data_IF_602219398571
#
_entry.id   IF_602219398571
#
_cell.length_a   1.000
_cell.length_b   1.000
_cell.length_c   1.000
_cell.angle_alpha   90.00
_cell.angle_beta   90.00
_cell.angle_gamma   90.00
#
_symmetry.space_group_name_H-M   'P 1'
#
loop_
_entity.id
_entity.type
_entity.pdbx_description
1 polymer ?
#
# COMPACT_ATOMS: atom_id res chain seq x y z
N UNK A 1 -44.04 10.68 34.48
CA UNK A 1 -42.86 11.52 33.40
C UNK A 1 -42.14 11.71 33.21
N UNK A 2 -41.30 10.99 31.67
CA UNK A 2 -39.95 10.61 31.81
C UNK A 2 -39.68 12.10 30.97
N UNK A 3 -38.39 12.80 31.48
CA UNK A 3 -37.49 14.16 29.99
C UNK A 3 -36.70 13.58 29.96
N UNK A 4 -36.55 13.97 28.51
CA UNK A 4 -35.53 13.98 27.14
C UNK A 4 -34.36 12.52 26.90
N UNK A 5 -35.52 12.14 25.63
CA UNK A 5 -35.45 12.29 25.00
C UNK A 5 -33.60 12.65 24.13
N UNK A 6 -33.06 12.00 23.56
CA UNK A 6 -32.15 11.79 22.82
C UNK A 6 -32.76 13.26 21.72
N UNK A 7 -31.51 13.54 21.58
CA UNK A 7 -31.02 15.38 20.36
C UNK A 7 -29.27 13.96 20.17
N UNK A 8 -29.38 13.14 19.48
CA UNK A 8 -28.93 12.61 18.56
C UNK A 8 -28.97 13.58 17.15
N UNK A 9 -27.89 14.36 17.16
CA UNK A 9 -27.85 14.86 16.24
C UNK A 9 -28.02 14.11 15.06
N UNK A 10 -29.00 14.43 13.89
CA UNK A 10 -29.14 14.34 12.29
C UNK A 10 -27.88 14.47 11.67
N UNK A 11 -26.79 14.02 11.89
CA UNK A 11 -26.14 14.65 10.21
C UNK A 11 -26.53 13.92 9.13
N UNK A 12 -26.39 14.34 8.15
CA UNK A 12 -26.96 13.61 6.92
C UNK A 12 -25.57 12.67 7.01
N UNK A 13 -25.70 11.65 6.40
CA UNK A 13 -24.48 10.71 5.83
C UNK A 13 -24.37 10.78 4.80
N UNK A 14 -23.17 11.53 3.89
CA UNK A 14 -23.86 12.08 2.42
C UNK A 14 -23.28 10.37 1.44
N UNK A 15 -24.97 10.43 0.80
CA UNK A 15 -24.85 9.49 0.07
C UNK A 15 -23.49 9.03 -0.65
N UNK A 16 -23.10 7.88 -1.00
CA UNK A 16 -21.81 7.63 -1.61
C UNK A 16 -21.47 7.90 -2.97
N UNK A 17 -23.05 8.54 -3.30
CA UNK A 17 -22.87 9.42 -5.18
C UNK A 17 -22.20 11.15 -5.40
N UNK A 18 -22.19 11.66 -4.10
CA UNK A 18 -21.97 13.02 -3.64
C UNK A 18 -20.21 13.38 -4.08
N UNK A 19 -19.00 12.44 -3.66
CA UNK A 19 -18.06 11.83 -3.96
C UNK A 19 -17.65 12.62 -5.53
N UNK A 20 -18.31 12.39 -6.06
CA UNK A 20 -17.88 12.16 -7.20
C UNK A 20 -18.36 13.59 -8.21
N UNK A 21 -17.49 14.94 -8.49
CA UNK A 21 -17.20 15.52 -9.37
C UNK A 21 -16.18 14.63 -10.12
N UNK A 22 -16.70 14.22 -11.36
CA UNK A 22 -16.31 13.97 -12.28
C UNK A 22 -15.41 14.58 -13.53
N UNK A 23 -13.97 15.26 -12.69
CA UNK A 23 -13.25 16.15 -14.16
C UNK A 23 -13.11 15.10 -14.82
N UNK A 24 -13.45 15.65 -16.13
CA UNK A 24 -12.90 14.55 -17.57
C UNK A 24 -11.42 13.78 -17.24
N UNK A 25 -11.21 13.09 -17.03
CA UNK A 25 -9.62 12.27 -17.08
C UNK A 25 -9.41 12.40 -18.57
N UNK A 26 -8.93 13.63 -19.17
CA UNK A 26 -8.01 13.40 -20.01
C UNK A 26 -7.72 12.65 -20.87
N UNK A 27 -8.38 11.53 -21.94
CA UNK A 27 -8.40 11.06 -22.69
C UNK A 27 -6.59 10.75 -23.36
N UNK A 28 -5.90 9.58 -22.38
CA UNK A 28 -4.41 9.38 -22.83
C UNK A 28 -4.55 8.48 -23.99
N UNK A 29 -3.10 9.06 -25.11
CA UNK A 29 -2.85 8.46 -26.00
C UNK A 29 -2.72 7.31 -26.23
N UNK A 30 -3.10 6.45 -27.29
CA UNK A 30 -3.47 4.93 -27.35
C UNK A 30 -2.18 3.98 -26.43
N UNK A 31 -0.77 4.37 -26.29
CA UNK A 31 0.21 3.54 -26.07
C UNK A 31 1.34 3.95 -24.77
N UNK A 32 0.55 4.59 -24.05
CA UNK A 32 1.70 4.80 -22.37
C UNK A 32 1.68 3.28 -21.72
N UNK A 33 3.08 3.04 -21.53
CA UNK A 33 3.13 1.48 -20.91
C UNK A 33 2.95 1.77 -19.34
N UNK A 34 2.75 0.63 -19.09
CA UNK A 34 2.09 0.66 -17.34
C UNK A 34 2.92 1.49 -16.43
N UNK A 35 4.30 1.25 -16.89
CA UNK A 35 5.45 1.63 -15.98
C UNK A 35 5.24 3.55 -16.06
N UNK A 36 4.65 4.24 -16.87
CA UNK A 36 4.44 4.99 -17.22
C UNK A 36 3.36 5.84 -16.70
N UNK A 37 2.55 4.97 -16.70
CA UNK A 37 0.98 5.10 -16.35
C UNK A 37 1.25 5.31 -14.58
N UNK A 38 1.78 4.01 -14.18
CA UNK A 38 2.47 4.09 -12.51
C UNK A 38 2.71 5.35 -12.28
N UNK A 39 4.09 5.86 -12.84
CA UNK A 39 4.57 6.76 -12.63
C UNK A 39 4.28 7.96 -12.28
N UNK A 40 2.73 8.60 -13.31
CA UNK A 40 2.20 9.39 -13.49
C UNK A 40 0.80 9.56 -12.80
N UNK A 41 0.72 8.60 -11.96
CA UNK A 41 -0.19 8.01 -10.85
C UNK A 41 0.55 8.70 -9.48
N UNK A 42 1.71 8.09 -9.07
CA UNK A 42 2.52 8.62 -8.27
C UNK A 42 2.99 10.21 -8.36
N UNK A 43 3.23 10.39 -9.37
CA UNK A 43 3.80 11.66 -9.86
C UNK A 43 4.93 12.20 -8.85
N UNK A 44 5.59 13.50 -9.26
CA UNK A 44 6.67 13.90 -8.07
C UNK A 44 8.19 13.51 -9.25
N UNK A 45 8.97 13.11 -8.80
CA UNK A 45 10.10 12.48 -9.34
C UNK A 45 10.16 11.17 -9.82
N UNK A 46 9.32 10.52 -9.84
CA UNK A 46 9.31 9.07 -9.84
C UNK A 46 9.09 9.13 -11.74
N UNK A 47 9.78 8.28 -11.77
CA UNK A 47 9.68 7.73 -13.72
C UNK A 47 9.33 6.62 -13.77
N UNK A 48 8.80 6.66 -15.14
CA UNK A 48 8.85 5.15 -15.70
C UNK A 48 10.14 4.14 -15.48
N UNK A 49 11.09 4.90 -15.37
CA UNK A 49 12.53 3.53 -15.11
C UNK A 49 12.69 3.17 -13.70
N UNK A 50 12.57 4.51 -13.00
CA UNK A 50 12.57 3.94 -11.64
C UNK A 50 11.40 2.86 -11.25
N UNK A 51 10.18 3.15 -11.67
CA UNK A 51 9.12 1.89 -11.12
C UNK A 51 9.78 0.82 -11.80
N UNK A 52 10.34 0.60 -13.35
CA UNK A 52 10.72 -0.47 -13.61
C UNK A 52 11.79 -1.33 -12.79
N UNK A 53 12.41 -0.46 -12.19
CA UNK A 53 13.72 -1.04 -11.72
C UNK A 53 13.38 -1.24 -10.23
N UNK A 54 12.60 -0.63 -9.86
CA UNK A 54 11.62 -0.92 -8.13
C UNK A 54 11.50 -2.57 -8.67
N UNK A 55 10.25 -2.79 -9.39
CA UNK A 55 9.95 -4.05 -9.81
C UNK A 55 11.11 -4.98 -10.03
N UNK A 56 11.79 -4.94 -10.70
CA UNK A 56 12.85 -6.18 -11.64
C UNK A 56 13.76 -5.78 -10.01
N UNK A 57 14.29 -5.13 -8.89
CA UNK A 57 15.06 -5.62 -8.02
C UNK A 57 13.92 -6.43 -7.06
N UNK A 58 12.76 -6.09 -6.52
CA UNK A 58 12.02 -6.61 -6.12
C UNK A 58 11.47 -8.26 -6.67
N UNK A 59 11.38 -8.10 -7.69
CA UNK A 59 11.34 -9.98 -8.29
C UNK A 59 12.49 -10.66 -7.94
N UNK A 60 14.18 -9.72 -8.71
CA UNK A 60 15.13 -10.38 -8.07
C UNK A 60 15.47 -10.87 -6.95
N UNK A 61 14.77 -9.86 -6.22
CA UNK A 61 15.40 -10.58 -4.19
C UNK A 61 13.87 -11.07 -3.62
N UNK A 62 12.60 -11.63 -4.80
CA UNK A 62 11.34 -12.25 -4.53
C UNK A 62 10.74 -11.40 -3.57
N UNK A 63 10.65 -10.70 -3.57
CA UNK A 63 9.98 -9.77 -2.43
C UNK A 63 8.10 -9.93 -2.71
N UNK A 64 7.50 -9.51 -1.63
CA UNK A 64 5.84 -10.18 -1.54
C UNK A 64 5.71 -9.18 -0.12
N UNK A 65 4.58 -8.03 -1.13
CA UNK A 65 4.41 -7.25 -0.27
C UNK A 65 2.70 -7.08 0.60
N UNK A 66 2.38 -7.03 1.38
CA UNK A 66 1.05 -7.11 1.99
C UNK A 66 0.38 -5.46 2.82
N UNK A 67 -0.65 -4.95 2.04
CA UNK A 67 -1.08 -4.14 2.64
C UNK A 67 -1.78 -4.11 3.37
N UNK A 68 -1.73 -2.92 5.05
CA UNK A 68 -2.47 -3.36 6.09
C UNK A 68 -3.49 -2.09 6.22
N UNK A 69 -4.42 -2.29 5.86
CA UNK A 69 -5.48 -1.45 6.08
C UNK A 69 -5.90 -0.69 7.16
N UNK A 70 -5.68 -1.32 8.82
CA UNK A 70 -5.85 -0.45 10.12
C UNK A 70 -4.74 0.06 10.90
N UNK A 71 -4.85 1.11 11.25
CA UNK A 71 -3.50 1.87 12.25
C UNK A 71 -4.02 0.82 13.70
N UNK A 72 -5.07 0.56 13.57
CA UNK A 72 -5.34 -0.39 14.93
C UNK A 72 -4.59 -2.01 15.41
N UNK A 73 -4.87 -2.57 13.75
CA UNK A 73 -4.20 -3.33 13.43
C UNK A 73 -2.64 -3.23 13.43
N UNK A 74 -1.78 -2.28 13.38
CA UNK A 74 -0.58 -1.99 13.92
C UNK A 74 -0.05 -2.60 15.21
N UNK A 75 -0.37 -2.45 16.24
CA UNK A 75 0.30 -3.41 16.79
C UNK A 75 0.00 -5.06 17.26
N UNK A 76 -0.76 -5.31 16.86
CA UNK A 76 -0.48 -6.57 16.72
C UNK A 76 -0.02 -7.33 15.40
N UNK A 77 0.24 -6.47 14.54
CA UNK A 77 1.77 -7.00 13.58
C UNK A 77 3.08 -7.19 14.00
N UNK A 78 3.12 -5.98 15.01
CA UNK A 78 4.42 -6.24 16.03
C UNK A 78 4.02 -7.39 16.86
N UNK A 79 3.12 -8.06 16.99
CA UNK A 79 3.09 -9.03 18.51
C UNK A 79 3.08 -10.14 17.52
N UNK A 80 2.33 -10.52 16.73
CA UNK A 80 1.52 -11.80 16.23
C UNK A 80 1.79 -11.55 14.37
N UNK A 81 2.25 -10.86 13.66
CA UNK A 81 2.59 -10.80 12.88
C UNK A 81 1.72 -11.14 12.06
N UNK A 82 1.63 -11.36 10.70
CA UNK A 82 0.52 -11.14 9.05
C UNK A 82 -0.22 -12.68 9.59
N UNK A 83 -1.22 -12.55 10.04
CA UNK A 83 -2.51 -13.98 10.36
C UNK A 83 -2.34 -14.08 9.39
N UNK A 84 -3.09 -15.13 8.93
CA UNK A 84 -3.57 -15.35 7.62
C UNK A 84 -5.36 -15.45 7.49
N UNK A 85 -5.99 -15.02 8.47
CA UNK A 85 -7.24 -14.70 9.01
C UNK A 85 -7.88 -13.29 8.52
N UNK A 86 -6.65 -12.97 7.09
CA UNK A 86 -7.62 -11.39 6.76
C UNK A 86 -8.83 -11.66 6.13
N UNK A 87 -10.32 -10.50 6.63
CA UNK A 87 -11.15 -11.30 6.24
C UNK A 87 -12.20 -11.63 4.99
N UNK A 88 -11.33 -11.75 3.85
CA UNK A 88 -11.21 -11.04 2.35
C UNK A 88 -11.64 -11.99 1.59
N UNK A 89 -12.13 -13.41 1.90
CA UNK A 89 -12.16 -14.61 0.66
C UNK A 89 -12.58 -16.70 0.99
N UNK A 90 -12.26 -16.39 2.32
CA UNK A 90 -13.00 -18.21 2.83
C UNK A 90 -11.03 -18.93 2.76
N UNK A 91 -10.95 -19.29 3.99
CA UNK A 91 -10.24 -20.73 4.19
C UNK A 91 -8.89 -19.36 4.53
N UNK A 92 -8.60 -19.30 5.65
CA UNK A 92 -7.26 -18.85 6.23
C UNK A 92 -6.35 -18.77 5.52
N UNK A 93 -6.64 -17.53 4.45
CA UNK A 93 -5.00 -17.45 3.50
C UNK A 93 -5.19 -15.81 3.90
N UNK A 94 -4.09 -15.21 3.75
CA UNK A 94 -3.70 -13.94 3.37
C UNK A 94 -2.83 -13.79 2.38
N UNK A 95 -3.07 -12.27 2.01
CA UNK A 95 -3.36 -11.61 0.42
C UNK A 95 -1.95 -11.04 0.31
N UNK A 96 -1.02 -11.07 -0.36
CA UNK A 96 0.16 -11.00 -0.77
C UNK A 96 0.57 -10.38 -2.30
N UNK A 97 1.36 -9.27 -2.71
CA UNK A 97 1.44 -8.97 -4.06
C UNK A 97 2.98 -9.39 -4.14
N UNK A 98 3.37 -9.17 -5.91
CA UNK A 98 4.81 -9.00 -6.21
C UNK A 98 4.93 -8.60 -7.19
N UNK A 99 6.23 -7.79 -7.32
CA UNK A 99 6.19 -7.33 -8.88
C UNK A 99 5.44 -5.87 -9.29
N UNK A 100 5.01 -6.45 -10.52
CA UNK A 100 3.73 -5.50 -11.13
C UNK A 100 2.77 -5.47 -10.32
N UNK A 101 2.43 -6.69 -9.52
CA UNK A 101 0.90 -6.41 -9.05
C UNK A 101 1.16 -5.85 -8.16
N UNK A 102 2.35 -5.43 -7.07
CA UNK A 102 2.14 -4.47 -6.33
C UNK A 102 1.44 -3.20 -6.69
N UNK A 103 0.89 -2.72 -7.90
CA UNK A 103 0.91 -1.55 -8.47
C UNK A 103 -0.36 -1.54 -8.95
N UNK A 104 -0.75 -3.10 -9.68
CA UNK A 104 -1.80 -2.57 -10.51
C UNK A 104 -2.32 -4.09 -10.44
N UNK A 105 -3.67 -4.63 -10.38
CA UNK A 105 -4.81 -5.33 -10.07
C UNK A 105 -4.61 -5.89 -11.29
N UNK A 106 -4.84 -5.31 -12.87
CA UNK A 106 -5.01 -5.93 -14.00
C UNK A 106 -4.65 -4.36 -14.76
N UNK A 107 -4.31 -5.16 -16.39
CA UNK A 107 -4.18 -4.19 -17.06
C UNK A 107 -5.50 -4.30 -18.28
N UNK A 108 -6.61 -3.28 -17.89
CA UNK A 108 -7.33 -3.08 -18.91
C UNK A 108 -7.34 -3.52 -20.51
N UNK A 109 -8.56 -4.43 -21.30
CA UNK A 109 -7.80 -4.30 -22.17
C UNK A 109 -7.95 -2.91 -22.98
N UNK A 110 -8.50 -1.82 -22.35
CA UNK A 110 -8.31 -0.13 -22.93
C UNK A 110 -6.92 0.38 -22.40
N UNK A 111 -5.93 -0.68 -22.14
CA UNK A 111 -4.69 -0.33 -21.38
C UNK A 111 -4.62 0.57 -20.51
N UNK A 112 -5.42 0.90 -19.92
CA UNK A 112 -5.79 1.64 -18.47
C UNK A 112 -5.49 0.65 -17.31
N UNK A 113 -4.60 1.17 -16.37
CA UNK A 113 -4.15 0.83 -14.95
C UNK A 113 -5.59 0.48 -14.06
N UNK A 114 -5.81 -0.66 -13.33
CA UNK A 114 -6.75 -0.67 -12.72
C UNK A 114 -5.94 -0.83 -11.15
N UNK A 115 -6.20 -0.11 -10.47
CA UNK A 115 -5.00 -0.25 -8.93
C UNK A 115 -6.08 -0.29 -7.78
N UNK A 116 -7.67 -0.87 -7.53
CA UNK A 116 -8.26 -1.24 -6.99
C UNK A 116 -7.74 -2.13 -5.34
N UNK A 117 -7.23 -3.00 -5.63
CA UNK A 117 -6.59 -4.34 -5.19
C UNK A 117 -5.54 -4.58 -5.00
N UNK A 118 -4.59 -2.98 -5.41
CA UNK A 118 -3.14 -3.25 -5.01
C UNK A 118 -2.74 -2.99 -3.45
N UNK A 119 -1.51 -3.37 -3.09
CA UNK A 119 -0.67 -3.21 -1.76
C UNK A 119 -0.92 -1.78 -2.00
N UNK A 120 -0.15 -1.03 -3.24
CA UNK A 120 0.26 0.22 -2.88
C UNK A 120 -0.51 1.18 -2.88
N UNK A 121 -1.77 1.30 -3.88
CA UNK A 121 -2.29 2.54 -4.01
C UNK A 121 -3.46 2.27 -2.76
N UNK A 122 -4.21 1.18 -2.71
CA UNK A 122 -5.80 1.34 -1.50
C UNK A 122 -5.08 2.34 -0.39
N UNK A 123 -5.99 3.46 -0.19
CA UNK A 123 -6.01 4.43 0.48
C UNK A 123 -6.05 4.07 2.12
N UNK A 124 -6.49 2.86 2.14
CA UNK A 124 -6.57 1.91 3.66
C UNK A 124 -5.16 2.15 4.36
N UNK A 125 -4.36 1.94 3.42
CA UNK A 125 -3.00 1.44 3.72
C UNK A 125 -1.94 2.25 3.98
N UNK A 126 -1.56 2.69 5.26
CA UNK A 126 -0.75 3.53 5.99
C UNK A 126 0.56 2.56 6.11
N UNK A 127 0.04 1.61 6.10
CA UNK A 127 1.29 0.45 6.63
C UNK A 127 1.59 -0.83 5.43
N UNK A 128 2.33 -0.89 4.84
CA UNK A 128 3.03 -1.98 4.23
C UNK A 128 3.94 -2.76 4.60
N UNK A 129 3.59 -4.18 4.89
CA UNK A 129 4.39 -5.21 5.13
C UNK A 129 5.11 -5.52 4.30
N UNK A 130 6.38 -5.92 4.39
CA UNK A 130 7.31 -6.43 2.99
C UNK A 130 8.44 -7.91 3.57
N UNK A 131 7.88 -8.56 3.04
CA UNK A 131 9.01 -10.12 3.34
C UNK A 131 9.66 -10.78 1.92
N UNK A 132 10.77 -11.93 1.95
CA UNK A 132 10.96 -12.56 0.88
C UNK A 132 10.69 -13.71 0.76
N UNK A 133 10.27 -14.23 -0.26
CA UNK A 133 10.30 -15.89 0.14
C UNK A 133 11.43 -16.65 0.49
N UNK A 134 12.38 -16.15 0.50
CA UNK A 134 13.25 -16.85 1.02
C UNK A 134 13.56 -16.60 2.77
N UNK A 135 13.23 -15.46 2.96
CA UNK A 135 13.23 -14.49 4.14
C UNK A 135 12.09 -15.47 4.83
N UNK A 136 10.89 -15.55 4.46
CA UNK A 136 10.26 -16.70 4.80
C UNK A 136 10.49 -18.33 5.05
N UNK A 137 11.36 -18.95 4.17
CA UNK A 137 11.66 -20.05 4.53
C UNK A 137 12.27 -20.41 5.68
N UNK A 138 13.99 -18.71 5.18
CA UNK A 138 14.77 -19.24 6.58
C UNK A 138 14.27 -19.06 7.74
N UNK A 139 12.76 -18.55 8.48
CA UNK A 139 12.35 -18.25 9.55
C UNK A 139 11.65 -19.51 10.03
N UNK A 140 10.73 -19.59 9.53
CA UNK A 140 9.38 -20.65 9.48
C UNK A 140 9.56 -21.70 8.70
N UNK A 141 10.54 -22.25 7.76
CA UNK A 141 11.03 -23.40 7.54
C UNK A 141 9.39 -23.70 6.29
N UNK A 142 8.89 -22.81 6.18
CA UNK A 142 7.87 -23.07 5.12
C UNK A 142 8.38 -22.33 3.84
N UNK A 143 7.86 -22.95 2.96
CA UNK A 143 8.06 -22.64 1.21
C UNK A 143 6.71 -21.57 0.70
N UNK A 144 6.74 -20.55 0.60
CA UNK A 144 6.29 -20.35 -0.61
C UNK A 144 6.73 -19.83 -1.96
N UNK A 145 6.37 -20.27 -3.18
CA UNK A 145 6.12 -20.57 -4.18
C UNK A 145 6.57 -18.68 -4.88
N UNK A 146 7.50 -18.11 -5.17
CA UNK A 146 7.48 -16.90 -5.63
C UNK A 146 7.08 -16.58 -6.79
N UNK A 147 6.29 -15.77 -7.81
CA UNK A 147 5.70 -15.72 -9.21
C UNK A 147 5.79 -14.53 -9.25
N UNK A 148 6.52 -13.77 -10.19
CA UNK A 148 6.80 -12.58 -10.65
C UNK A 148 5.42 -11.99 -10.79
N UNK A 149 5.13 -10.76 -10.60
CA UNK A 149 3.44 -10.00 -11.28
C UNK A 149 2.53 -10.86 -10.39
N UNK A 150 2.46 -11.27 -9.65
CA UNK A 150 1.45 -11.99 -9.12
C UNK A 150 0.69 -11.77 -7.35
N UNK A 151 -0.69 -11.67 -7.41
CA UNK A 151 -1.40 -11.89 -5.93
C UNK A 151 -1.03 -13.55 -5.46
N UNK A 152 -0.50 -13.43 -4.11
CA UNK A 152 -0.44 -14.75 -3.73
C UNK A 152 -1.11 -14.72 -2.58
N UNK A 153 -1.03 -16.04 -1.69
CA UNK A 153 -2.09 -16.89 -0.96
C UNK A 153 -1.25 -17.25 0.33
N UNK A 154 -1.09 -16.82 1.32
CA UNK A 154 -0.13 -17.68 2.26
C UNK A 154 -1.04 -18.03 3.42
N UNK A 155 -0.77 -19.29 3.55
CA UNK A 155 -1.71 -20.16 4.27
C UNK A 155 -1.34 -19.98 5.55
N UNK A 156 -0.30 -19.48 6.08
CA UNK A 156 -0.54 -19.61 7.41
C UNK A 156 0.32 -17.99 7.84
N UNK A 157 0.53 -17.71 9.36
CA UNK A 157 1.05 -16.54 9.84
C UNK A 157 2.69 -16.29 9.23
N UNK A 158 2.86 -15.06 9.10
CA UNK A 158 4.00 -14.46 8.94
C UNK A 158 4.81 -14.04 9.67
N UNK A 159 5.11 -13.68 10.82
CA UNK A 159 6.10 -13.89 11.71
C UNK A 159 6.22 -12.28 12.05
N UNK A 160 6.42 -11.11 12.89
CA UNK A 160 7.65 -10.44 12.94
C UNK A 160 9.04 -10.42 12.08
N UNK A 161 9.50 -11.40 12.91
CA UNK A 161 11.09 -11.87 12.38
C UNK A 161 10.98 -12.01 11.12
N UNK A 162 10.15 -12.72 10.10
CA UNK A 162 9.89 -12.00 9.00
C UNK A 162 9.40 -11.22 8.13
N UNK A 163 9.35 -10.08 8.47
CA UNK A 163 8.34 -8.63 8.25
C UNK A 163 10.12 -7.57 8.50
N UNK A 164 9.87 -6.77 7.31
CA UNK A 164 9.68 -5.80 7.61
C UNK A 164 8.78 -4.77 7.36
N UNK A 165 8.34 -3.81 8.15
CA UNK A 165 6.95 -2.47 7.99
C UNK A 165 7.69 -1.22 8.02
N UNK A 166 6.71 -0.81 6.25
CA UNK A 166 6.97 0.59 6.15
C UNK A 166 5.57 1.22 6.85
N UNK A 167 5.55 2.28 7.61
CA UNK A 167 4.78 3.47 7.97
C UNK A 167 4.72 4.63 7.37
N UNK A 168 3.45 5.32 6.15
CA UNK A 168 3.93 6.41 6.51
C UNK A 168 2.52 7.18 7.09
N UNK A 169 3.43 8.10 8.23
CA UNK A 169 3.07 9.23 9.09
C UNK A 169 1.89 10.15 8.55
N UNK A 170 0.43 10.07 8.87
CA UNK A 170 -0.56 10.92 8.17
C UNK A 170 -0.53 11.70 8.99
N UNK A 171 -0.60 12.02 10.50
CA UNK A 171 -1.09 12.43 11.33
C UNK A 171 -1.01 13.94 11.11
N UNK A 172 -2.54 14.55 11.19
CA UNK A 172 -2.77 15.89 10.71
C UNK A 172 -2.87 16.21 9.34
N UNK A 173 -3.00 15.35 8.63
CA UNK A 173 -3.08 15.47 6.93
C UNK A 173 -4.21 15.47 6.56
N UNK A 174 -4.81 16.14 5.33
CA UNK A 174 -6.03 16.14 5.01
C UNK A 174 -6.57 14.93 4.25
N UNK A 175 -7.56 14.68 3.69
CA UNK A 175 -7.74 13.40 2.51
C UNK A 175 -7.77 13.81 1.56
N UNK A 176 -6.87 14.79 1.37
CA UNK A 176 -6.88 15.32 -0.35
C UNK A 176 -6.17 14.25 -1.13
N UNK A 177 -6.32 14.56 -2.89
CA UNK A 177 -5.52 13.73 -3.91
C UNK A 177 -4.36 14.16 -3.73
N UNK A 178 -3.69 15.20 -3.67
CA UNK A 178 -2.28 15.82 -3.41
C UNK A 178 -1.49 15.06 -1.96
N UNK A 179 -2.41 14.77 -0.69
CA UNK A 179 -1.81 14.32 0.31
C UNK A 179 -1.61 13.22 -0.25
N UNK A 180 -2.33 12.19 -0.60
CA UNK A 180 -2.25 11.12 -1.27
C UNK A 180 -1.14 10.52 -2.34
N UNK A 181 -1.13 11.61 -3.04
CA UNK A 181 0.30 11.51 -4.25
C UNK A 181 1.68 12.04 -2.93
N UNK A 182 1.70 12.56 -2.53
CA UNK A 182 2.82 12.95 -1.35
C UNK A 182 3.12 11.22 -0.73
N UNK A 183 1.78 10.94 -0.27
CA UNK A 183 2.19 9.79 0.51
C UNK A 183 2.47 8.64 -0.51
N UNK A 184 2.14 8.62 -1.34
CA UNK A 184 2.92 7.29 -2.89
C UNK A 184 3.79 7.88 -3.00
N UNK A 185 4.45 8.98 -3.31
CA UNK A 185 6.03 8.83 -3.14
C UNK A 185 6.76 8.77 -2.21
N UNK A 186 6.07 9.37 -0.92
CA UNK A 186 6.89 8.55 0.64
C UNK A 186 7.55 7.19 0.48
N UNK A 187 6.32 6.31 0.21
CA UNK A 187 6.07 4.86 0.08
C UNK A 187 7.25 4.63 -0.79
N UNK A 188 7.06 5.25 -2.12
CA UNK A 188 8.00 4.71 -3.52
C UNK A 188 9.00 4.88 -2.88
N UNK A 189 9.93 5.59 -2.42
CA UNK A 189 11.01 6.38 -1.83
C UNK A 189 11.80 5.29 -1.19
N UNK A 190 10.32 5.02 0.14
CA UNK A 190 10.76 3.59 1.27
C UNK A 190 11.05 2.37 0.29
N UNK A 191 10.31 1.91 -0.73
CA UNK A 191 10.53 0.94 -0.98
C UNK A 191 11.79 0.78 -2.12
N UNK A 192 12.12 1.78 -2.28
CA UNK A 192 13.57 2.00 -3.39
C UNK A 192 14.45 1.78 -2.28
N UNK A 193 14.16 2.12 -1.03
CA UNK A 193 15.50 2.15 0.11
C UNK A 193 15.69 0.14 0.61
N UNK A 194 14.19 0.28 0.73
CA UNK A 194 14.32 -1.51 0.64
C UNK A 194 14.77 -2.62 -0.40
N UNK A 195 14.65 -2.23 -1.21
CA UNK A 195 15.16 -3.23 -2.51
C UNK A 195 16.98 -2.56 -3.04
N UNK A 196 17.93 -1.59 -2.18
CA UNK A 196 18.96 -1.16 -2.39
C UNK A 196 19.11 -1.78 -1.29
N UNK A 197 19.01 -1.68 0.47
CA UNK A 197 19.78 -2.13 1.17
C UNK A 197 19.11 -3.64 2.03
N UNK A 198 17.99 -4.09 1.17
CA UNK A 198 17.47 -4.89 1.69
C UNK A 198 16.71 -5.24 2.94
N UNK A 199 15.68 -5.87 3.14
CA UNK A 199 14.87 -6.32 4.36
C UNK A 199 15.50 -6.70 5.51
N UNK A 200 15.21 -5.44 6.48
CA UNK A 200 15.73 -6.02 8.12
C UNK A 200 14.42 -5.79 9.22
N UNK A 201 14.46 -7.43 9.22
CA UNK A 201 13.38 -8.10 9.70
C UNK A 201 13.21 -7.54 11.24
N UNK A 202 11.58 -7.09 11.55
CA UNK A 202 11.72 -6.29 13.07
C UNK A 202 11.95 -5.07 12.70
N UNK A 203 11.75 -4.27 11.61
CA UNK A 203 12.02 -2.73 11.83
C UNK A 203 10.93 -2.33 11.55
N UNK A 204 10.73 -1.36 12.19
CA UNK A 204 9.55 0.11 11.38
C UNK A 204 10.28 1.19 10.93
N UNK A 205 9.98 1.35 9.38
CA UNK A 205 10.43 2.73 8.55
C UNK A 205 9.43 3.44 9.00
N UNK A 206 9.30 4.42 9.52
CA UNK A 206 8.36 5.30 9.42
C UNK A 206 8.67 6.29 8.57
N UNK A 207 8.13 7.29 7.44
CA UNK A 207 7.90 7.95 6.64
C UNK A 207 7.13 9.43 6.41
N UNK A 208 7.52 10.40 6.83
CA UNK A 208 6.39 11.33 6.45
C UNK A 208 6.47 12.18 5.11
N UNK A 209 4.94 12.20 4.75
CA UNK A 209 5.18 12.96 3.66
C UNK A 209 5.66 14.81 3.36
N UNK A 210 5.90 15.17 4.66
CA UNK A 210 5.99 16.67 4.40
C UNK A 210 7.20 16.66 5.05
N UNK A 211 8.19 16.01 5.54
CA UNK A 211 9.95 16.63 6.55
C UNK A 211 10.66 17.31 5.26
N UNK A 212 10.00 17.83 4.46
CA UNK A 212 10.90 19.05 3.62
C UNK A 212 9.96 20.56 2.78
N UNK A 213 8.72 20.33 3.83
CA UNK A 213 8.23 21.80 4.10
C UNK A 213 8.22 22.59 5.21
N UNK A 214 9.18 23.51 5.32
CA UNK A 214 8.81 24.40 6.51
C UNK A 214 7.98 24.57 6.63
N UNK A 215 7.30 24.07 7.98
CA UNK A 215 5.80 24.56 8.29
C UNK A 215 5.99 25.94 9.48
N UNK A 216 6.73 27.09 8.53
CA UNK A 216 6.23 28.38 9.43
C UNK A 216 5.25 28.36 9.95
N UNK A 217 4.62 28.24 10.99
CA UNK A 217 3.93 28.77 12.53
C UNK A 217 3.78 30.62 11.94
N UNK A 218 2.96 30.93 11.46
CA UNK A 218 2.12 32.44 11.71
C UNK A 218 1.98 32.25 13.23
N UNK A 219 2.40 33.29 13.94
CA UNK A 219 2.39 33.40 15.42
C UNK A 219 0.71 34.48 15.21
#
# INVERSE_FOLDING_TARGET
MLSENEQFLNVPVPSSEELFSHEPIHDPSPETSPYQQIADLIGGDVTAERVRNLIAKANEQKLLFHGVKDRKSFPSILEEGILNNCHDGGEYESFWTSGMSLFVSEISRSGRINTYDTSFFHYGHRTLAVTSTPLIQAVTGREVQHRADHQHKVPFVVPPSALGIIVVDTEGLDSSRETGRKMEQALFSALEDITEKGIEPNTVQITHPHQGEQITAQE
#
